data_IF_757578909961
#
_entry.id   IF_757578909961
#
_cell.length_a   1.000
_cell.length_b   1.000
_cell.length_c   1.000
_cell.angle_alpha   90.00
_cell.angle_beta   90.00
_cell.angle_gamma   90.00
#
_symmetry.space_group_name_H-M   'P 1'
#
loop_
_entity.id
_entity.type
_entity.pdbx_description
1 polymer ?
#
# COMPACT_ATOMS: atom_id res chain seq x y z
N UNK A 1 7.54 -33.61 -53.38
CA UNK A 1 8.75 -33.31 -51.89
C UNK A 1 7.19 -33.41 -51.14
N UNK A 2 6.91 -34.46 -50.04
CA UNK A 2 6.02 -34.40 -48.83
C UNK A 2 6.88 -33.48 -47.63
N UNK A 3 6.46 -32.37 -47.56
CA UNK A 3 7.06 -31.66 -46.11
C UNK A 3 6.64 -32.70 -45.01
N UNK A 4 7.56 -33.59 -44.23
CA UNK A 4 7.29 -33.77 -42.70
C UNK A 4 7.29 -33.05 -41.93
N UNK A 5 5.86 -32.90 -41.09
CA UNK A 5 5.55 -31.42 -40.16
C UNK A 5 5.90 -32.78 -38.96
N UNK A 6 6.95 -32.44 -38.15
CA UNK A 6 7.28 -32.99 -36.89
C UNK A 6 6.80 -32.12 -36.05
N UNK A 7 5.60 -33.22 -36.02
CA UNK A 7 4.28 -33.25 -34.76
C UNK A 7 5.23 -33.19 -33.58
N UNK A 8 5.40 -32.38 -32.82
CA UNK A 8 5.94 -32.04 -31.29
C UNK A 8 4.57 -32.65 -30.65
N UNK A 9 5.21 -34.11 -29.69
CA UNK A 9 4.04 -34.50 -29.18
C UNK A 9 3.67 -33.69 -28.01
N UNK A 10 2.64 -33.04 -27.95
CA UNK A 10 2.20 -31.55 -26.81
C UNK A 10 1.97 -33.16 -25.46
N UNK A 11 3.13 -32.83 -24.55
CA UNK A 11 2.90 -33.57 -23.33
C UNK A 11 1.68 -33.45 -22.75
N UNK A 12 0.83 -34.51 -22.14
CA UNK A 12 -0.11 -35.00 -21.83
C UNK A 12 0.01 -34.00 -20.44
N UNK A 13 -0.99 -33.61 -19.34
CA UNK A 13 -0.65 -32.99 -18.12
C UNK A 13 -0.04 -34.35 -17.05
N UNK A 14 -0.29 -35.32 -17.58
CA UNK A 14 -0.07 -36.94 -16.92
C UNK A 14 1.78 -36.69 -16.74
N UNK A 15 1.65 -36.34 -17.77
CA UNK A 15 3.92 -36.23 -17.65
C UNK A 15 4.37 -35.03 -16.86
N UNK A 16 3.45 -34.07 -16.18
CA UNK A 16 4.24 -33.34 -15.33
C UNK A 16 4.03 -33.73 -13.87
N UNK A 17 5.37 -33.07 -13.22
CA UNK A 17 4.96 -33.66 -11.36
C UNK A 17 3.76 -33.11 -11.07
N UNK A 18 3.22 -33.98 -10.35
CA UNK A 18 1.62 -33.44 -9.87
C UNK A 18 1.89 -32.34 -8.77
N UNK A 19 2.40 -32.35 -8.18
CA UNK A 19 3.39 -31.04 -7.09
C UNK A 19 3.07 -29.93 -7.39
N UNK A 20 3.25 -29.91 -9.06
CA UNK A 20 3.50 -28.47 -9.75
C UNK A 20 2.03 -27.97 -10.31
N UNK A 21 1.21 -28.74 -10.56
CA UNK A 21 -0.13 -28.66 -11.02
C UNK A 21 -1.70 -28.49 -10.20
N UNK A 22 -2.14 -27.25 -10.32
CA UNK A 22 -3.25 -27.07 -9.56
C UNK A 22 -4.36 -28.13 -9.65
N UNK A 23 -5.13 -27.32 -8.66
CA UNK A 23 -6.47 -28.46 -8.56
C UNK A 23 -7.14 -28.67 -9.45
N UNK A 24 -7.62 -29.45 -10.32
CA UNK A 24 -8.69 -29.77 -11.52
C UNK A 24 -9.92 -28.53 -11.40
N UNK A 25 -10.54 -28.20 -10.88
CA UNK A 25 -11.39 -27.45 -10.35
C UNK A 25 -11.55 -25.78 -10.00
N UNK A 26 -9.72 -25.60 -10.04
CA UNK A 26 -9.34 -24.44 -9.92
C UNK A 26 -8.77 -23.30 -10.67
N UNK A 27 -9.82 -21.84 -10.95
CA UNK A 27 -9.17 -20.95 -12.29
C UNK A 27 -7.87 -21.52 -12.82
N UNK A 28 -6.63 -21.46 -11.84
CA UNK A 28 -5.46 -21.95 -12.37
C UNK A 28 -5.03 -23.03 -13.16
N UNK A 29 -5.84 -24.47 -12.92
CA UNK A 29 -5.50 -24.96 -13.43
C UNK A 29 -6.13 -24.86 -14.76
N UNK A 30 -7.66 -24.42 -15.06
CA UNK A 30 -8.11 -23.91 -16.49
C UNK A 30 -7.04 -23.21 -17.21
N UNK A 31 -6.26 -21.73 -16.51
CA UNK A 31 -5.84 -21.25 -17.22
C UNK A 31 -4.38 -21.99 -17.66
N UNK A 32 -3.82 -22.89 -16.78
CA UNK A 32 -2.73 -23.63 -17.11
C UNK A 32 -2.96 -24.86 -18.18
N UNK A 33 -4.07 -25.41 -18.93
CA UNK A 33 -4.59 -26.07 -19.98
C UNK A 33 -4.59 -25.16 -20.85
N UNK A 34 -5.48 -24.33 -20.78
CA UNK A 34 -5.48 -22.81 -22.12
C UNK A 34 -3.95 -23.07 -22.54
N UNK A 35 -3.01 -22.00 -22.00
CA UNK A 35 -1.71 -22.37 -21.91
C UNK A 35 -0.79 -23.21 -22.20
N UNK A 36 -0.92 -24.28 -22.08
CA UNK A 36 -0.21 -25.69 -22.69
C UNK A 36 -1.09 -26.10 -24.41
N UNK A 37 -2.29 -25.78 -24.30
CA UNK A 37 -2.95 -25.91 -25.71
C UNK A 37 -2.87 -24.67 -26.82
N UNK A 38 -2.14 -23.79 -26.19
CA UNK A 38 -2.33 -22.58 -26.75
C UNK A 38 -0.46 -22.11 -26.72
N UNK A 39 -0.16 -21.86 -28.20
CA UNK A 39 1.53 -21.64 -28.26
C UNK A 39 1.03 -20.10 -27.74
N UNK A 40 -0.11 -18.93 -27.93
CA UNK A 40 -0.27 -17.87 -27.27
C UNK A 40 -1.51 -17.62 -27.11
N UNK A 41 -1.91 -16.98 -25.46
CA UNK A 41 -3.70 -16.72 -25.44
C UNK A 41 -3.85 -15.45 -25.09
N UNK A 42 -4.53 -14.42 -26.14
CA UNK A 42 -4.18 -12.91 -26.32
C UNK A 42 -4.85 -12.33 -24.75
N UNK A 43 -4.93 -11.17 -24.63
CA UNK A 43 -5.62 -10.71 -23.10
C UNK A 43 -7.22 -10.34 -23.57
N UNK A 44 -7.64 -10.25 -24.99
CA UNK A 44 -8.99 -10.33 -24.65
C UNK A 44 -9.54 -11.69 -24.22
N UNK A 45 -9.07 -12.57 -25.09
CA UNK A 45 -9.97 -13.77 -25.01
C UNK A 45 -9.11 -14.51 -23.23
N UNK A 46 -8.65 -14.62 -22.30
CA UNK A 46 -8.08 -13.89 -20.87
C UNK A 46 -9.59 -13.56 -20.72
N UNK A 47 -9.51 -12.24 -20.93
CA UNK A 47 -10.75 -11.31 -20.42
C UNK A 47 -12.60 -12.22 -20.77
N UNK A 48 -12.05 -13.08 -21.94
CA UNK A 48 -13.96 -13.36 -22.16
C UNK A 48 -13.96 -14.47 -20.94
N UNK A 49 -12.80 -14.90 -20.76
CA UNK A 49 -12.76 -17.03 -20.27
C UNK A 49 -12.80 -16.15 -18.76
N UNK A 50 -12.30 -15.36 -18.30
CA UNK A 50 -12.38 -15.30 -16.82
C UNK A 50 -12.96 -14.31 -16.30
N UNK A 51 -14.09 -13.57 -16.91
CA UNK A 51 -14.69 -12.35 -16.88
C UNK A 51 -14.16 -11.36 -16.22
N UNK A 52 -12.62 -11.00 -16.82
CA UNK A 52 -12.08 -10.14 -16.34
C UNK A 52 -10.94 -10.32 -14.98
N UNK A 53 -11.60 -11.80 -14.29
CA UNK A 53 -10.72 -12.29 -12.90
C UNK A 53 -9.43 -12.83 -13.69
N UNK A 54 -8.65 -13.15 -14.51
CA UNK A 54 -7.53 -13.45 -14.45
C UNK A 54 -6.33 -13.42 -14.43
N UNK A 55 -6.29 -12.23 -13.38
CA UNK A 55 -4.92 -12.14 -12.51
C UNK A 55 -4.80 -12.92 -11.47
N UNK A 56 -5.62 -13.19 -10.18
CA UNK A 56 -5.77 -14.63 -9.16
C UNK A 56 -4.94 -15.51 -10.36
N UNK A 57 -5.46 -16.15 -11.08
CA UNK A 57 -5.00 -17.67 -11.69
C UNK A 57 -3.66 -17.60 -11.88
N UNK A 58 -3.56 -16.09 -13.01
CA UNK A 58 -1.99 -15.39 -13.38
C UNK A 58 -1.25 -15.86 -11.96
N UNK A 59 -1.46 -15.23 -10.83
CA UNK A 59 -0.58 -15.21 -9.59
C UNK A 59 -0.43 -16.37 -8.88
N UNK A 60 -1.28 -16.77 -9.08
CA UNK A 60 -1.07 -18.45 -8.62
C UNK A 60 -0.21 -19.57 -9.21
N UNK A 61 -0.32 -19.37 -10.73
CA UNK A 61 0.68 -20.24 -11.56
C UNK A 61 2.02 -19.90 -11.04
N UNK A 62 2.51 -18.60 -11.58
CA UNK A 62 3.72 -18.03 -11.32
C UNK A 62 4.24 -17.79 -10.04
N UNK A 63 3.17 -18.20 -8.89
CA UNK A 63 3.72 -17.83 -7.84
C UNK A 63 4.53 -19.28 -6.87
N UNK A 64 4.71 -19.32 -5.85
CA UNK A 64 6.11 -19.87 -5.38
C UNK A 64 5.55 -21.62 -5.25
N UNK A 65 4.21 -21.44 -5.11
CA UNK A 65 3.45 -23.25 -5.06
C UNK A 65 4.10 -23.97 -6.86
N UNK A 66 3.51 -23.11 -7.78
CA UNK A 66 3.48 -23.45 -8.87
C UNK A 66 4.77 -23.45 -9.82
N UNK A 67 5.17 -22.29 -9.80
CA UNK A 67 6.34 -21.75 -10.47
C UNK A 67 6.04 -21.98 -12.10
N UNK A 68 5.34 -21.85 -12.38
CA UNK A 68 5.07 -21.70 -14.09
C UNK A 68 5.22 -20.45 -14.48
N UNK A 69 6.34 -20.25 -15.74
CA UNK A 69 6.56 -19.60 -16.16
C UNK A 69 6.03 -18.61 -17.09
N UNK A 70 5.32 -17.93 -17.15
CA UNK A 70 4.69 -17.64 -18.06
C UNK A 70 5.09 -16.16 -18.55
N UNK A 71 5.31 -15.76 -19.70
CA UNK A 71 5.54 -15.06 -20.31
C UNK A 71 4.32 -13.76 -20.79
N UNK A 72 4.98 -12.37 -20.69
CA UNK A 72 3.95 -11.71 -20.90
C UNK A 72 4.52 -11.07 -22.22
N UNK A 73 3.57 -10.90 -23.47
CA UNK A 73 3.69 -10.16 -24.78
C UNK A 73 3.34 -8.94 -24.39
N UNK A 74 4.54 -7.70 -25.02
CA UNK A 74 3.89 -6.17 -25.18
C UNK A 74 4.03 -5.28 -25.81
N UNK A 75 3.22 -4.65 -26.25
CA UNK A 75 3.02 -3.80 -27.05
C UNK A 75 4.34 -2.40 -26.57
N UNK A 76 4.62 -1.54 -27.70
CA UNK A 76 5.52 -0.18 -27.38
C UNK A 76 5.32 0.64 -26.68
N UNK A 77 4.15 0.31 -25.77
CA UNK A 77 3.68 1.29 -24.87
C UNK A 77 3.41 0.03 -23.37
N UNK A 78 4.56 -0.58 -22.84
CA UNK A 78 4.05 -1.51 -22.28
C UNK A 78 3.05 -2.29 -21.68
N UNK A 79 1.85 -2.13 -22.59
CA UNK A 79 0.78 -2.36 -22.46
C UNK A 79 0.33 -4.45 -22.74
N UNK A 80 -0.09 -5.23 -21.87
CA UNK A 80 -0.09 -6.88 -21.78
C UNK A 80 -1.01 -6.70 -23.00
N UNK A 81 -0.75 -7.15 -24.70
CA UNK A 81 -1.93 -7.83 -25.52
C UNK A 81 -2.06 -9.06 -25.27
N UNK A 82 -0.65 -9.93 -24.82
CA UNK A 82 -1.11 -11.63 -24.83
C UNK A 82 -0.19 -12.03 -23.84
N UNK A 83 -0.41 -13.39 -23.68
CA UNK A 83 0.57 -14.15 -22.92
C UNK A 83 0.71 -15.77 -23.50
N UNK A 84 1.50 -16.33 -22.88
CA UNK A 84 2.64 -17.46 -23.41
C UNK A 84 3.48 -18.25 -22.24
N UNK A 85 2.93 -19.55 -22.04
CA UNK A 85 3.89 -20.07 -21.19
C UNK A 85 5.56 -20.32 -21.74
N UNK A 86 6.36 -20.01 -21.03
CA UNK A 86 7.95 -20.59 -21.40
C UNK A 86 7.84 -22.13 -22.30
N UNK A 87 8.74 -21.90 -23.23
CA UNK A 87 9.21 -22.98 -24.46
C UNK A 87 9.10 -23.98 -24.21
N UNK A 88 10.12 -23.61 -22.70
CA UNK A 88 10.89 -25.05 -22.23
C UNK A 88 9.45 -26.06 -21.36
N UNK A 89 8.57 -25.54 -20.67
CA UNK A 89 7.60 -26.20 -20.42
C UNK A 89 7.09 -27.19 -21.33
N UNK A 90 6.92 -26.70 -22.62
CA UNK A 90 6.55 -27.54 -23.42
C UNK A 90 7.39 -28.60 -24.53
N UNK A 91 8.78 -28.56 -24.60
CA UNK A 91 10.07 -28.92 -24.58
C UNK A 91 9.75 -30.36 -24.32
N UNK A 92 8.98 -31.20 -23.72
CA UNK A 92 9.11 -32.29 -22.87
C UNK A 92 9.81 -32.75 -22.46
N UNK A 93 11.22 -31.97 -22.19
CA UNK A 93 12.46 -32.31 -21.02
C UNK A 93 12.00 -31.59 -19.86
N UNK A 94 12.04 -32.72 -19.08
CA UNK A 94 12.26 -32.66 -17.65
C UNK A 94 13.71 -31.39 -16.90
N UNK A 95 14.38 -31.50 -17.91
CA UNK A 95 15.36 -30.98 -16.97
C UNK A 95 15.34 -29.24 -17.50
N UNK A 96 14.38 -29.34 -18.88
CA UNK A 96 14.35 -27.69 -19.13
C UNK A 96 12.89 -27.45 -18.31
N UNK A 97 11.77 -28.14 -18.07
CA UNK A 97 10.58 -27.87 -17.08
C UNK A 97 11.34 -27.24 -15.52
N UNK A 98 12.46 -28.11 -15.34
CA UNK A 98 12.82 -28.23 -13.28
C UNK A 98 13.60 -26.43 -14.10
N UNK A 99 14.48 -26.26 -14.78
CA UNK A 99 15.05 -25.07 -14.80
C UNK A 99 14.49 -23.82 -14.98
N UNK A 100 13.56 -23.91 -15.77
CA UNK A 100 12.31 -22.60 -15.92
C UNK A 100 11.84 -22.50 -14.80
N UNK A 101 11.25 -23.53 -13.71
CA UNK A 101 10.45 -23.19 -12.66
C UNK A 101 11.18 -23.18 -11.88
N UNK A 102 12.86 -23.22 -12.06
CA UNK A 102 13.92 -22.90 -10.59
C UNK A 102 13.82 -21.15 -11.03
N UNK A 103 14.52 -20.69 -12.33
CA UNK A 103 14.56 -19.33 -12.26
C UNK A 103 13.34 -18.86 -11.85
N UNK A 104 12.03 -19.13 -12.30
CA UNK A 104 10.78 -18.60 -11.67
C UNK A 104 10.72 -18.26 -10.89
N UNK A 105 10.81 -19.34 -9.66
CA UNK A 105 11.08 -19.18 -8.21
C UNK A 105 12.02 -18.52 -7.75
N UNK A 106 13.53 -18.48 -8.14
CA UNK A 106 14.40 -17.33 -8.14
C UNK A 106 13.93 -16.12 -7.87
N UNK A 107 12.93 -15.20 -9.34
CA UNK A 107 12.56 -14.48 -9.51
C UNK A 107 11.58 -13.60 -8.97
N UNK A 108 10.51 -14.74 -8.34
CA UNK A 108 9.13 -14.57 -7.09
C UNK A 108 9.89 -14.34 -6.38
N UNK A 109 11.22 -14.87 -5.62
CA UNK A 109 11.57 -14.62 -4.21
C UNK A 109 12.01 -13.81 -4.11
N UNK A 110 12.94 -13.02 -5.49
CA UNK A 110 13.45 -11.90 -5.14
C UNK A 110 12.40 -10.13 -5.49
N UNK A 111 11.60 -10.60 -5.86
CA UNK A 111 10.16 -9.45 -6.08
C UNK A 111 9.53 -9.32 -4.70
N UNK A 112 9.26 -10.68 -3.87
CA UNK A 112 8.68 -10.61 -2.49
C UNK A 112 9.16 -10.44 -1.51
N UNK A 113 11.15 -10.11 -1.42
CA UNK A 113 11.69 -9.60 -1.00
C UNK A 113 11.75 -8.19 -1.15
N UNK A 114 11.43 -7.83 -2.27
CA UNK A 114 11.54 -6.30 -2.23
C UNK A 114 10.26 -5.20 -2.52
N UNK A 115 8.90 -6.45 -2.36
CA UNK A 115 7.69 -5.99 -1.44
C UNK A 115 7.68 -6.32 -0.10
N UNK A 116 8.42 -6.77 0.45
CA UNK A 116 8.61 -6.61 2.16
C UNK A 116 9.66 -6.08 2.59
N UNK A 117 10.50 -5.37 1.81
CA UNK A 117 11.73 -4.26 2.46
C UNK A 117 10.57 -3.35 2.40
N UNK A 118 9.87 -2.98 1.04
CA UNK A 118 9.29 -1.52 1.07
C UNK A 118 7.92 -1.64 2.13
N UNK A 119 7.17 -2.94 2.36
CA UNK A 119 5.76 -2.81 3.77
C UNK A 119 6.31 -2.72 4.94
N UNK A 120 8.02 -3.19 4.73
CA UNK A 120 8.59 -2.10 6.62
C UNK A 120 8.93 -0.95 6.66
N UNK A 121 9.09 -0.50 5.76
CA UNK A 121 9.02 0.85 5.49
C UNK A 121 7.59 1.87 5.50
N UNK A 122 6.79 1.04 4.90
CA UNK A 122 5.67 1.78 4.97
C UNK A 122 4.59 1.84 6.16
N UNK A 123 5.05 0.53 7.12
CA UNK A 123 4.75 -0.01 8.64
C UNK A 123 5.50 1.25 9.42
N UNK A 124 7.19 1.20 9.43
CA UNK A 124 7.23 2.21 10.36
C UNK A 124 6.80 3.47 9.96
N UNK A 125 7.21 3.99 8.79
CA UNK A 125 5.88 5.69 8.52
C UNK A 125 4.79 5.80 8.97
N UNK A 126 3.66 4.73 9.00
CA UNK A 126 2.73 4.85 9.39
C UNK A 126 2.22 4.59 10.79
N UNK A 127 3.23 4.19 11.74
CA UNK A 127 3.48 3.99 12.99
C UNK A 127 4.10 5.33 13.65
N UNK A 128 4.86 6.13 13.53
CA UNK A 128 5.21 7.40 13.75
C UNK A 128 4.74 8.56 13.45
N UNK A 129 3.91 8.55 12.01
CA UNK A 129 1.94 9.73 11.78
C UNK A 129 1.43 9.07 12.91
N UNK A 130 0.94 7.70 13.25
CA UNK A 130 -0.29 7.48 14.46
C UNK A 130 0.40 8.16 15.40
N UNK A 131 1.63 7.93 15.85
CA UNK A 131 2.02 8.67 17.45
C UNK A 131 1.74 10.13 16.95
N UNK A 132 2.41 10.61 16.22
CA UNK A 132 2.21 12.18 16.07
C UNK A 132 0.80 12.71 16.18
N UNK A 133 0.22 11.89 15.22
CA UNK A 133 -1.07 12.21 15.23
C UNK A 133 -2.47 11.97 16.80
N UNK A 134 -2.07 11.66 17.41
CA UNK A 134 -2.55 11.06 18.91
C UNK A 134 -2.10 11.73 19.85
N UNK A 135 -0.83 12.48 19.68
CA UNK A 135 -0.24 13.77 20.41
C UNK A 135 -0.70 14.95 20.03
N UNK A 136 -1.09 15.24 18.83
CA UNK A 136 -2.14 16.50 18.33
C UNK A 136 -3.00 16.51 18.81
N UNK A 137 -3.72 15.39 18.44
CA UNK A 137 -5.28 14.75 19.52
C UNK A 137 -5.19 15.20 21.49
N UNK A 138 -4.32 14.66 22.10
CA UNK A 138 -3.63 15.15 23.50
C UNK A 138 -3.43 16.49 23.72
N UNK A 139 -2.64 17.65 22.68
CA UNK A 139 -2.55 19.01 22.77
C UNK A 139 -3.66 19.68 22.77
N UNK A 140 -4.70 19.18 21.73
CA UNK A 140 -5.67 19.81 21.21
C UNK A 140 -7.20 19.63 22.59
N UNK A 141 -6.94 18.02 22.93
CA UNK A 141 -7.92 18.21 24.18
C UNK A 141 -7.40 18.79 25.49
N UNK A 142 -6.16 18.66 25.59
CA UNK A 142 -5.65 19.61 26.75
C UNK A 142 -6.01 21.21 26.57
N UNK A 143 -5.86 21.28 25.35
CA UNK A 143 -6.14 23.24 25.15
C UNK A 143 -7.59 23.77 25.54
N UNK A 144 -8.61 22.47 25.05
CA UNK A 144 -9.91 22.74 25.29
C UNK A 144 -10.25 22.20 26.96
N UNK A 145 -9.81 21.71 27.98
CA UNK A 145 -9.80 21.84 29.19
C UNK A 145 -9.03 22.70 29.90
N UNK A 146 -8.02 23.76 29.48
CA UNK A 146 -7.73 24.48 30.43
C UNK A 146 -8.40 25.43 30.00
N UNK A 147 -8.76 25.90 28.56
CA UNK A 147 -9.80 26.39 28.08
C UNK A 147 -11.05 27.09 28.90
N UNK A 148 -11.91 25.86 29.51
CA UNK A 148 -13.16 26.10 30.18
C UNK A 148 -12.26 26.65 31.80
N UNK A 149 -11.30 26.11 32.27
CA UNK A 149 -10.91 26.81 33.61
C UNK A 149 -11.13 28.05 33.70
N UNK A 150 -10.15 28.85 32.81
CA UNK A 150 -9.31 29.87 32.71
C UNK A 150 -10.92 31.47 32.36
N UNK A 151 -11.62 31.07 31.79
CA UNK A 151 -13.10 31.30 31.40
C UNK A 151 -14.41 31.09 32.30
N UNK A 152 -13.92 30.34 33.35
CA UNK A 152 -14.38 30.56 35.10
C UNK A 152 -14.09 31.12 35.84
N UNK A 153 -12.73 31.14 35.72
CA UNK A 153 -12.23 31.99 36.80
C UNK A 153 -12.19 33.65 36.69
N UNK A 154 -12.13 34.06 34.88
CA UNK A 154 -12.12 35.70 34.53
C UNK A 154 -13.45 36.35 35.02
N UNK A 155 -14.59 34.81 34.57
CA UNK A 155 -16.24 35.20 35.08
C UNK A 155 -16.22 35.19 36.27
N UNK A 156 -15.77 34.96 37.13
CA UNK A 156 -15.65 35.07 38.51
C UNK A 156 -14.97 36.44 39.13
N UNK A 157 -14.31 36.26 38.77
CA UNK A 157 -13.08 37.86 38.88
C UNK A 157 -14.11 39.13 38.56
N UNK A 158 -14.75 39.08 37.49
CA UNK A 158 -15.15 40.13 36.96
C UNK A 158 -16.74 40.05 37.81
N UNK A 159 -17.42 39.07 38.27
CA UNK A 159 -18.36 39.05 39.13
C UNK A 159 -18.16 39.74 40.74
N UNK A 160 -17.07 39.41 40.80
CA UNK A 160 -16.77 39.88 42.47
C UNK A 160 -15.97 41.80 42.44
N UNK A 161 -15.90 42.00 41.56
CA UNK A 161 -15.69 43.55 40.90
C UNK A 161 -16.40 44.49 40.49
N UNK A 162 -17.53 44.20 40.87
CA UNK A 162 -18.62 45.63 40.81
C UNK A 162 -18.98 46.26 42.01
N UNK A 163 -18.44 47.64 41.87
CA UNK A 163 -18.29 48.52 43.10
C UNK A 163 -19.96 48.90 43.02
N UNK A 164 -20.72 48.37 44.62
CA UNK A 164 -21.42 49.57 44.79
C UNK A 164 -21.15 51.11 45.55
N UNK A 165 -21.37 51.60 44.76
CA UNK A 165 -21.11 53.19 45.23
C UNK A 165 -22.25 54.07 44.63
N UNK A 166 -23.15 54.70 45.60
CA UNK A 166 -24.16 55.40 45.63
C UNK A 166 -23.36 56.65 45.63
N UNK A 167 -23.68 57.75 45.07
CA UNK A 167 -23.73 58.99 44.64
C UNK A 167 -23.71 59.78 46.30
N UNK A 168 -22.30 60.73 45.78
CA UNK A 168 -22.86 62.35 46.84
C UNK A 168 -21.63 62.84 47.84
N UNK A 169 -20.85 63.75 47.36
CA UNK A 169 -20.67 65.24 47.68
C UNK A 169 -19.57 65.85 47.69
N UNK A 170 -19.10 66.89 47.17
CA UNK A 170 -18.10 68.12 47.09
C UNK A 170 -17.12 67.91 48.38
N UNK A 171 -15.85 68.40 48.09
CA UNK A 171 -15.53 69.98 47.73
C UNK A 171 -13.73 69.63 47.77
N UNK A 172 -12.93 70.40 46.94
CA UNK A 172 -12.17 71.51 47.00
C UNK A 172 -10.49 70.58 47.17
N UNK A 173 -9.09 71.06 45.79
CA UNK A 173 -8.04 71.62 45.76
C UNK A 173 -7.29 70.27 45.32
N UNK A 174 -6.75 70.60 43.64
CA UNK A 174 -5.81 71.24 43.53
C UNK A 174 -4.92 70.69 43.80
N UNK A 175 -3.94 70.79 42.70
CA UNK A 175 -2.39 70.41 42.09
C UNK A 175 -1.81 69.34 41.64
N UNK A 176 -1.27 69.22 40.71
CA UNK A 176 -0.15 68.50 39.88
C UNK A 176 0.06 66.90 39.85
N UNK A 177 -0.23 66.49 39.13
CA UNK A 177 0.84 66.12 38.14
C UNK A 177 2.10 65.62 38.74
N UNK A 178 2.69 63.83 38.85
CA UNK A 178 3.75 63.49 38.01
C UNK A 178 3.74 62.11 37.88
N UNK A 179 3.95 61.80 36.69
CA UNK A 179 4.37 60.21 35.74
C UNK A 179 6.02 60.57 36.33
N UNK A 180 6.18 58.94 36.40
CA UNK A 180 7.38 58.29 35.76
C UNK A 180 6.99 56.48 35.78
N UNK A 181 7.72 56.33 34.33
CA UNK A 181 8.60 55.21 34.30
C UNK A 181 9.71 54.61 34.90
N UNK A 182 9.54 52.84 34.58
CA UNK A 182 10.92 52.56 34.60
C UNK A 182 10.52 50.94 34.06
N UNK A 183 11.76 50.77 33.24
CA UNK A 183 12.05 49.77 32.04
C UNK A 183 12.22 48.26 32.19
N UNK A 184 11.84 47.85 31.08
CA UNK A 184 12.06 46.79 30.30
C UNK A 184 14.47 46.67 30.10
N UNK A 185 14.69 45.74 30.63
CA UNK A 185 15.74 45.07 29.84
C UNK A 185 16.55 43.79 30.50
N UNK A 186 16.07 42.44 29.75
CA UNK A 186 17.21 42.04 28.66
C UNK A 186 18.14 40.94 29.61
N UNK A 187 17.68 39.64 28.76
CA UNK A 187 18.52 38.62 28.67
C UNK A 187 20.17 38.77 28.04
N UNK A 188 20.85 38.70 28.87
CA UNK A 188 22.26 37.91 28.09
C UNK A 188 23.19 37.13 28.86
N UNK A 189 23.79 35.89 28.65
CA UNK A 189 24.02 35.38 27.68
C UNK A 189 24.49 33.66 27.90
#
# INVERSE_FOLDING_TARGET
MASEQGGIAMKDLYDFNPCYIPKPNSQAYKLLLLLLDNNEVSEAELTRIFNGRQRSPIQSLGGDKYCWNIINHTNDKGVIFARSLDPRHKSGSTLHDAKARAERKSEYQQDSHKLAKQGRIRESKAFLESIRAKSELADLVSDAANDDYYNQQTKNEKANTAPTVKASNSNAGDDSLETSHQPKKESKE
#
